data_IF_696467412875
#
_entry.id   IF_696467412875
#
_cell.length_a   1.000
_cell.length_b   1.000
_cell.length_c   1.000
_cell.angle_alpha   90.00
_cell.angle_beta   90.00
_cell.angle_gamma   90.00
#
_symmetry.space_group_name_H-M   'P 1'
#
loop_
_entity.id
_entity.type
_entity.pdbx_description
1 polymer ?
#
# COMPACT_ATOMS: atom_id res chain seq x y z
N UNK A 1 78.24 8.71 -54.22
CA UNK A 1 77.19 10.22 -54.25
C UNK A 1 76.14 10.26 -55.00
N UNK A 2 75.08 9.72 -54.58
CA UNK A 2 74.07 10.34 -53.22
C UNK A 2 72.90 9.05 -53.49
N UNK A 3 72.53 8.69 -52.29
CA UNK A 3 71.43 8.06 -51.91
C UNK A 3 70.22 8.19 -52.22
N UNK A 4 69.47 6.97 -52.34
CA UNK A 4 67.86 7.20 -52.81
C UNK A 4 67.49 6.90 -51.63
N UNK A 5 66.52 8.33 -51.42
CA UNK A 5 65.48 7.88 -50.11
C UNK A 5 64.45 7.21 -50.22
N UNK A 6 63.61 6.62 -49.14
CA UNK A 6 62.15 6.44 -49.46
C UNK A 6 61.11 6.65 -49.34
N UNK A 7 60.17 6.85 -50.41
CA UNK A 7 58.68 7.64 -49.98
C UNK A 7 58.42 7.56 -48.52
N UNK A 8 57.06 8.21 -48.10
CA UNK A 8 56.76 7.88 -46.46
C UNK A 8 55.22 7.14 -46.73
N UNK A 9 55.51 5.89 -46.21
CA UNK A 9 54.21 5.07 -46.22
C UNK A 9 53.85 6.09 -45.02
N UNK A 10 52.20 6.28 -45.88
CA UNK A 10 50.81 6.47 -45.15
C UNK A 10 50.40 5.21 -43.99
N UNK A 11 50.48 5.67 -42.92
CA UNK A 11 50.09 4.42 -42.15
C UNK A 11 48.12 4.80 -41.91
N UNK A 12 47.85 3.56 -42.63
CA UNK A 12 45.76 3.99 -42.65
C UNK A 12 45.87 4.37 -40.53
N UNK A 13 45.48 5.02 -41.00
CA UNK A 13 44.52 6.19 -39.52
C UNK A 13 43.44 4.66 -38.89
N UNK A 14 44.11 4.09 -38.20
CA UNK A 14 43.05 2.88 -37.67
C UNK A 14 41.87 4.29 -36.70
N UNK A 15 40.69 3.88 -37.24
CA UNK A 15 39.46 4.58 -36.44
C UNK A 15 39.08 3.60 -35.10
N UNK A 16 39.78 4.12 -34.19
CA UNK A 16 39.33 3.70 -32.65
C UNK A 16 37.54 3.81 -33.11
N UNK A 17 37.15 2.55 -33.53
CA UNK A 17 35.67 2.66 -32.96
C UNK A 17 35.60 2.09 -31.25
N UNK A 18 35.43 3.36 -30.37
CA UNK A 18 35.19 2.97 -29.32
C UNK A 18 33.84 2.27 -29.60
N UNK A 19 33.82 1.10 -29.33
CA UNK A 19 32.73 -0.02 -28.68
C UNK A 19 32.40 0.65 -27.34
N UNK A 20 31.18 1.51 -27.97
CA UNK A 20 30.12 2.25 -26.85
C UNK A 20 30.28 0.33 -25.80
N UNK A 21 30.17 0.28 -24.95
CA UNK A 21 30.04 -1.08 -24.42
C UNK A 21 28.29 -0.82 -23.84
N UNK A 22 27.80 -1.64 -24.54
CA UNK A 22 26.05 -1.85 -24.19
C UNK A 22 26.05 -1.10 -23.04
N UNK A 23 25.29 0.05 -22.72
CA UNK A 23 25.02 0.37 -21.20
C UNK A 23 24.08 -0.36 -20.86
N UNK A 24 24.75 -0.89 -19.32
CA UNK A 24 24.05 -1.87 -18.80
C UNK A 24 23.05 -1.54 -18.56
N UNK A 25 21.78 -2.69 -18.79
CA UNK A 25 20.93 -2.89 -18.87
C UNK A 25 20.15 -3.05 -17.39
N UNK A 26 19.43 -1.88 -17.29
CA UNK A 26 18.17 -1.27 -15.82
C UNK A 26 18.29 -2.70 -15.27
N UNK A 27 18.41 -3.00 -13.71
CA UNK A 27 18.41 -3.77 -12.79
C UNK A 27 17.14 -4.22 -12.03
N UNK A 28 16.45 -4.88 -12.26
CA UNK A 28 14.92 -5.07 -11.19
C UNK A 28 15.37 -6.47 -10.29
N UNK A 29 15.21 -6.12 -8.94
CA UNK A 29 15.64 -7.32 -8.06
C UNK A 29 14.19 -7.36 -7.29
N UNK A 30 14.18 -8.66 -7.30
CA UNK A 30 12.78 -9.43 -6.58
C UNK A 30 12.83 -10.34 -5.58
N UNK A 31 12.56 -9.90 -4.18
CA UNK A 31 12.72 -10.86 -3.19
C UNK A 31 11.58 -12.07 -3.55
N UNK A 32 11.82 -13.64 -3.15
CA UNK A 32 10.93 -14.22 -3.21
C UNK A 32 11.42 -15.35 -1.43
N UNK A 33 10.61 -14.78 -0.76
CA UNK A 33 10.61 -15.11 0.76
C UNK A 33 9.36 -16.45 0.97
N UNK A 34 10.07 -17.42 1.34
CA UNK A 34 9.39 -18.40 1.88
C UNK A 34 9.18 -18.20 3.55
N UNK A 35 7.80 -18.39 3.95
CA UNK A 35 7.01 -18.76 5.12
C UNK A 35 6.62 -19.91 5.57
N UNK A 36 7.24 -19.76 6.24
CA UNK A 36 6.97 -21.21 6.94
C UNK A 36 7.94 -22.74 6.09
N UNK A 37 6.94 -23.95 6.23
CA UNK A 37 7.68 -25.01 5.92
C UNK A 37 6.88 -25.34 4.71
N UNK A 38 7.70 -25.70 3.44
CA UNK A 38 7.23 -26.31 2.46
C UNK A 38 7.47 -27.93 2.48
N UNK A 39 6.43 -28.74 1.92
CA UNK A 39 6.12 -29.83 1.50
C UNK A 39 7.32 -29.93 0.21
N UNK A 40 8.00 -31.30 -0.23
CA UNK A 40 8.71 -31.32 -0.96
C UNK A 40 8.25 -31.43 -2.51
N UNK A 41 7.07 -31.18 -2.38
CA UNK A 41 5.98 -31.04 -3.90
C UNK A 41 6.22 -29.21 -4.20
N UNK A 42 5.75 -28.66 -3.09
CA UNK A 42 5.95 -27.16 -2.98
C UNK A 42 6.93 -26.61 -3.40
N UNK A 43 7.68 -27.04 -2.65
CA UNK A 43 9.14 -26.47 -2.74
C UNK A 43 10.17 -26.64 -4.41
N UNK A 44 9.32 -27.98 -5.12
CA UNK A 44 9.63 -28.18 -6.40
C UNK A 44 8.96 -27.13 -7.59
N UNK A 45 7.35 -27.45 -7.11
CA UNK A 45 6.65 -26.12 -7.76
C UNK A 45 7.15 -24.92 -7.30
N UNK A 46 7.50 -24.14 -6.57
CA UNK A 46 8.07 -22.67 -5.84
C UNK A 46 9.13 -22.83 -6.88
N UNK A 47 10.34 -23.50 -6.95
CA UNK A 47 11.46 -23.16 -8.00
C UNK A 47 11.15 -23.17 -9.34
N UNK A 48 10.27 -23.93 -10.18
CA UNK A 48 9.76 -24.07 -11.28
C UNK A 48 8.94 -22.78 -11.85
N UNK A 49 8.15 -22.55 -10.82
CA UNK A 49 7.02 -21.05 -10.98
C UNK A 49 8.29 -19.95 -10.89
N UNK A 50 9.05 -20.00 -9.87
CA UNK A 50 9.92 -18.70 -10.01
C UNK A 50 10.76 -18.73 -11.57
N UNK A 51 11.69 -19.81 -12.09
CA UNK A 51 11.73 -19.81 -13.70
C UNK A 51 11.01 -19.24 -14.32
N UNK A 52 9.59 -19.63 -14.44
CA UNK A 52 8.71 -19.14 -15.33
C UNK A 52 8.04 -18.14 -15.50
N UNK A 53 8.13 -17.72 -13.75
CA UNK A 53 7.80 -16.19 -13.84
C UNK A 53 9.23 -15.21 -14.58
N UNK A 54 10.29 -15.82 -13.69
CA UNK A 54 11.54 -14.79 -14.75
C UNK A 54 11.79 -15.00 -16.16
N UNK A 55 11.51 -15.99 -16.68
CA UNK A 55 11.09 -16.15 -18.22
C UNK A 55 10.19 -15.24 -19.01
N UNK A 56 8.96 -15.56 -18.26
CA UNK A 56 8.31 -14.61 -19.22
C UNK A 56 8.35 -12.90 -19.18
N UNK A 57 8.87 -12.55 -17.85
CA UNK A 57 9.21 -10.99 -17.58
C UNK A 57 10.03 -10.98 -18.48
N UNK A 58 11.57 -11.77 -19.10
CA UNK A 58 12.59 -11.47 -19.38
C UNK A 58 12.64 -11.84 -21.14
N UNK A 59 11.13 -12.19 -21.15
CA UNK A 59 10.57 -12.51 -22.51
C UNK A 59 10.06 -10.96 -23.27
N UNK A 60 9.17 -10.65 -22.05
CA UNK A 60 7.86 -9.47 -22.59
C UNK A 60 9.01 -8.34 -22.29
N UNK A 61 10.16 -8.06 -21.32
CA UNK A 61 11.08 -7.03 -21.09
C UNK A 61 12.27 -7.30 -21.10
N UNK A 62 12.70 -8.13 -22.84
CA UNK A 62 14.50 -7.62 -22.47
C UNK A 62 14.57 -6.77 -22.17
N UNK A 63 14.43 -5.37 -22.37
CA UNK A 63 15.56 -4.56 -21.92
C UNK A 63 15.89 -4.20 -20.42
N UNK A 64 15.21 -4.94 -19.31
CA UNK A 64 15.41 -5.05 -18.06
C UNK A 64 16.40 -6.37 -17.94
N UNK A 65 16.69 -6.71 -16.71
CA UNK A 65 17.35 -7.57 -16.32
C UNK A 65 16.84 -7.90 -14.49
N UNK A 66 16.09 -8.95 -15.29
CA UNK A 66 15.30 -9.43 -13.53
C UNK A 66 16.17 -10.29 -12.99
N UNK A 67 16.73 -10.35 -11.41
CA UNK A 67 17.24 -11.36 -10.37
C UNK A 67 16.08 -11.56 -9.15
N UNK A 68 16.07 -12.90 -9.26
CA UNK A 68 14.86 -13.29 -8.67
C UNK A 68 15.64 -13.88 -7.16
N UNK A 69 15.20 -13.06 -6.15
CA UNK A 69 16.31 -14.25 -4.91
C UNK A 69 15.17 -14.86 -3.81
N UNK A 70 15.34 -16.40 -3.95
CA UNK A 70 14.69 -16.72 -2.81
C UNK A 70 15.18 -16.89 -1.63
N UNK A 71 14.88 -16.29 -0.06
CA UNK A 71 14.99 -16.94 1.00
C UNK A 71 13.85 -17.26 1.74
N UNK A 72 14.57 -18.21 2.71
CA UNK A 72 13.47 -18.82 3.57
C UNK A 72 13.81 -18.63 5.02
N UNK A 73 12.58 -18.58 5.27
CA UNK A 73 11.82 -17.78 6.70
C UNK A 73 11.24 -18.90 7.25
N UNK A 74 11.35 -19.91 7.85
CA UNK A 74 10.53 -20.92 8.26
C UNK A 74 9.94 -20.91 9.86
N UNK A 75 10.72 -19.56 10.55
CA UNK A 75 9.76 -18.98 11.59
C UNK A 75 8.64 -17.92 11.55
N UNK A 76 7.87 -18.09 10.42
CA UNK A 76 7.29 -16.89 10.04
C UNK A 76 6.16 -17.11 10.12
N UNK A 77 5.55 -18.70 10.08
CA UNK A 77 4.50 -19.23 10.16
C UNK A 77 4.82 -20.75 10.94
N UNK A 78 3.85 -20.51 12.03
CA UNK A 78 3.61 -21.91 13.16
C UNK A 78 2.18 -22.50 12.83
N UNK A 79 1.46 -21.69 12.23
CA UNK A 79 0.24 -21.66 12.29
C UNK A 79 -0.99 -22.05 10.84
N UNK A 80 -1.81 -23.18 10.88
CA UNK A 80 -2.96 -23.42 9.40
C UNK A 80 -3.03 -22.21 9.09
N UNK A 81 -3.32 -21.40 9.82
CA UNK A 81 -4.14 -20.04 9.18
C UNK A 81 -3.16 -18.61 9.29
N UNK A 82 -2.78 -17.95 8.31
CA UNK A 82 -1.85 -17.09 8.50
C UNK A 82 -2.37 -15.55 7.78
N UNK A 83 -2.52 -14.62 8.94
CA UNK A 83 -3.02 -12.55 8.85
C UNK A 83 -1.85 -12.18 7.36
N UNK A 84 -2.07 -11.74 6.68
CA UNK A 84 -1.23 -11.37 5.46
C UNK A 84 -1.08 -9.80 5.25
N UNK A 85 -1.52 -9.03 6.32
CA UNK A 85 -0.83 -7.98 6.86
C UNK A 85 0.68 -8.17 7.64
N UNK A 86 0.58 -9.19 8.52
CA UNK A 86 1.66 -9.46 9.14
C UNK A 86 2.88 -9.81 8.46
N UNK A 87 2.24 -10.81 7.50
CA UNK A 87 3.30 -11.04 6.40
C UNK A 87 4.19 -10.03 5.35
N UNK A 88 2.90 -9.15 5.44
CA UNK A 88 3.52 -8.16 4.05
C UNK A 88 4.55 -6.98 4.56
N UNK A 89 4.16 -7.10 6.33
CA UNK A 89 5.39 -6.04 6.93
C UNK A 89 6.47 -7.04 7.08
N UNK A 90 6.57 -8.20 7.27
CA UNK A 90 8.19 -8.33 6.88
C UNK A 90 8.60 -8.80 5.95
N UNK A 91 8.04 -8.92 4.42
CA UNK A 91 8.59 -8.98 3.38
C UNK A 91 8.89 -7.41 2.88
N UNK A 92 8.26 -6.49 3.88
CA UNK A 92 9.03 -5.09 3.66
C UNK A 92 10.33 -4.80 4.08
N UNK A 93 10.54 -5.42 5.76
CA UNK A 93 11.56 -5.47 6.42
C UNK A 93 12.84 -6.31 5.42
N UNK A 94 12.70 -7.67 4.70
CA UNK A 94 13.39 -8.16 4.23
C UNK A 94 14.13 -7.37 2.94
N UNK A 95 12.67 -6.81 2.49
CA UNK A 95 12.73 -6.31 0.72
C UNK A 95 13.96 -4.65 0.93
N UNK A 96 13.73 -4.03 1.99
CA UNK A 96 14.89 -2.97 2.69
C UNK A 96 16.02 -3.44 3.18
N UNK A 97 15.96 -4.60 3.71
CA UNK A 97 17.45 -5.03 4.16
C UNK A 97 17.98 -5.37 3.18
N UNK A 98 17.69 -5.87 2.14
CA UNK A 98 18.23 -6.99 0.68
C UNK A 98 18.61 -5.74 -0.59
N UNK A 99 17.85 -4.38 -0.17
CA UNK A 99 17.60 -3.49 -0.92
C UNK A 99 16.97 -4.74 -2.44
N UNK A 100 15.65 -5.41 -2.38
CA UNK A 100 14.87 -5.22 -3.69
C UNK A 100 14.12 -4.28 -4.26
N UNK A 101 13.45 -4.27 -4.82
CA UNK A 101 12.73 -3.65 -5.77
C UNK A 101 10.94 -3.60 -4.93
N UNK A 102 10.87 -5.09 -5.01
CA UNK A 102 9.30 -6.08 -4.96
C UNK A 102 10.00 -7.12 -3.52
N UNK A 103 8.84 -7.58 -3.13
CA UNK A 103 9.18 -8.56 -2.56
C UNK A 103 7.57 -9.43 -2.54
N UNK A 104 8.09 -10.39 -2.51
CA UNK A 104 7.18 -11.89 -2.53
C UNK A 104 7.21 -12.53 -1.66
N UNK A 105 5.84 -12.89 -0.71
CA UNK A 105 6.19 -13.82 -0.13
C UNK A 105 5.37 -15.23 -0.56
N UNK A 106 5.28 -16.32 0.06
CA UNK A 106 5.17 -17.17 -0.68
C UNK A 106 4.50 -18.87 0.56
N UNK A 107 3.37 -18.51 1.21
CA UNK A 107 3.49 -20.06 1.96
C UNK A 107 2.33 -20.82 1.96
N UNK A 108 2.78 -22.08 2.86
CA UNK A 108 1.73 -23.22 2.68
C UNK A 108 0.28 -22.85 3.72
N UNK A 109 0.30 -22.31 4.69
CA UNK A 109 -0.87 -21.43 5.49
C UNK A 109 -1.91 -21.12 4.11
N UNK A 110 -3.22 -21.24 5.10
CA UNK A 110 -4.06 -20.41 4.34
C UNK A 110 -4.28 -18.74 4.91
N UNK A 111 -4.95 -17.88 4.37
CA UNK A 111 -4.93 -16.47 4.07
C UNK A 111 -6.15 -16.31 4.81
N UNK A 112 -6.21 -15.54 5.93
CA UNK A 112 -7.21 -14.96 6.60
C UNK A 112 -7.56 -13.49 6.16
N UNK A 113 -8.71 -13.98 5.51
CA UNK A 113 -9.48 -13.01 3.97
C UNK A 113 -10.33 -11.80 5.34
N UNK A 114 -10.38 -10.82 4.64
CA UNK A 114 -11.49 -9.75 5.22
C UNK A 114 -12.76 -9.63 4.24
N UNK A 115 -12.26 -9.22 3.05
CA UNK A 115 -13.40 -9.42 1.85
C UNK A 115 -13.48 -10.11 1.21
N UNK A 116 -12.80 -11.39 1.19
CA UNK A 116 -13.56 -12.60 -0.01
C UNK A 116 -13.96 -13.79 1.49
N UNK A 117 -14.22 -14.43 0.74
CA UNK A 117 -14.44 -16.18 1.29
C UNK A 117 -12.97 -16.96 1.47
N UNK A 118 -12.43 -16.48 0.81
CA UNK A 118 -10.92 -17.59 0.22
C UNK A 118 -10.04 -16.45 -0.29
N UNK A 119 -8.99 -16.31 0.04
CA UNK A 119 -7.76 -16.15 -0.28
C UNK A 119 -6.73 -16.22 -0.89
N UNK A 120 -6.67 -16.53 -2.06
CA UNK A 120 -5.09 -16.99 -2.82
C UNK A 120 -4.28 -15.87 -2.81
N UNK A 121 -3.85 -14.83 -2.80
CA UNK A 121 -3.00 -13.57 -2.67
C UNK A 121 -3.63 -12.16 -1.97
N UNK A 122 -2.78 -11.84 -0.98
CA UNK A 122 -2.70 -10.11 -0.65
C UNK A 122 -1.84 -9.61 -1.04
N UNK A 123 -2.51 -8.38 -1.85
CA UNK A 123 -1.82 -7.32 -2.24
C UNK A 123 -1.24 -6.37 -1.98
N UNK A 124 -0.11 -5.40 -1.82
CA UNK A 124 0.27 -4.54 -1.34
C UNK A 124 1.02 -3.44 -1.83
N UNK A 125 -0.05 -2.42 -3.09
CA UNK A 125 1.41 -1.68 -4.07
C UNK A 125 1.93 -0.50 -3.12
N UNK A 126 1.55 0.19 -1.52
CA UNK A 126 2.54 0.75 -1.02
C UNK A 126 3.56 0.01 -0.24
N UNK A 127 3.64 -1.04 -0.06
CA UNK A 127 4.35 -1.56 0.76
C UNK A 127 5.66 -2.54 -1.25
N UNK A 128 4.78 -2.56 -1.95
CA UNK A 128 5.70 -3.29 -3.24
C UNK A 128 5.55 -4.30 -3.00
N UNK A 129 4.36 -5.32 -2.27
CA UNK A 129 4.87 -6.68 -1.52
C UNK A 129 3.47 -7.04 -1.69
N UNK A 130 3.70 -8.51 -2.14
CA UNK A 130 1.91 -9.42 -2.11
C UNK A 130 2.75 -10.84 -1.36
N UNK A 131 1.62 -11.35 -0.67
CA UNK A 131 1.40 -12.57 -0.05
C UNK A 131 0.80 -13.33 -0.92
N UNK A 132 1.23 -14.72 -1.42
CA UNK A 132 0.87 -15.77 -2.11
C UNK A 132 0.54 -16.91 -1.16
N UNK A 133 -0.32 -17.20 -1.04
CA UNK A 133 -0.70 -18.84 -0.71
C UNK A 133 -0.42 -19.82 -1.27
N UNK A 134 -0.14 -21.50 -1.08
CA UNK A 134 -0.47 -22.60 -1.93
C UNK A 134 -1.69 -23.29 -0.91
N UNK A 135 -1.96 -22.77 -0.24
CA UNK A 135 -2.78 -24.07 0.24
C UNK A 135 -4.40 -24.17 -0.20
N UNK A 136 -4.74 -23.11 -1.46
CA UNK A 136 -6.17 -22.93 -2.34
C UNK A 136 -5.65 -23.19 -3.80
N UNK A 137 -4.12 -23.16 -3.97
CA UNK A 137 -3.66 -23.55 -5.46
C UNK A 137 -3.52 -24.84 -5.77
N UNK A 138 -2.95 -25.80 -4.79
CA UNK A 138 -2.93 -26.82 -4.56
C UNK A 138 -4.23 -27.72 -5.12
N UNK A 139 -4.19 -28.31 -6.16
CA UNK A 139 -4.80 -29.52 -6.35
C UNK A 139 -5.46 -30.73 -5.47
N UNK A 140 -4.84 -31.26 -4.74
CA UNK A 140 -4.83 -32.10 -3.74
C UNK A 140 -5.64 -31.76 -2.28
N UNK A 141 -5.29 -29.99 -2.20
CA UNK A 141 -6.04 -29.67 -1.13
C UNK A 141 -7.40 -29.22 -1.92
N UNK A 142 -7.92 -28.52 -2.72
CA UNK A 142 -9.29 -28.50 -3.20
C UNK A 142 -9.62 -29.93 -3.45
N UNK A 143 -9.06 -31.18 -3.23
CA UNK A 143 -9.90 -32.80 -3.10
C UNK A 143 -9.52 -33.48 -4.89
N UNK A 144 -8.57 -33.15 -5.54
CA UNK A 144 -8.45 -33.69 -7.01
C UNK A 144 -7.50 -34.22 -6.24
N UNK A 145 -7.44 -35.95 -7.12
CA UNK A 145 -6.45 -37.03 -7.22
C UNK A 145 -5.56 -36.40 -8.51
N UNK A 146 -4.65 -36.27 -8.24
CA UNK A 146 -3.53 -35.69 -9.39
C UNK A 146 -2.17 -37.47 -8.83
N UNK A 147 -1.66 -37.26 -9.80
CA UNK A 147 -0.02 -37.99 -9.25
C UNK A 147 0.63 -36.62 -9.02
N UNK A 148 1.91 -37.42 -8.56
CA UNK A 148 2.94 -36.17 -7.75
C UNK A 148 3.91 -35.17 -8.83
N UNK A 149 3.95 -35.86 -10.00
CA UNK A 149 4.19 -34.75 -11.18
C UNK A 149 3.54 -33.89 -11.65
N UNK A 150 2.06 -34.10 -12.08
CA UNK A 150 1.20 -33.55 -12.42
C UNK A 150 1.07 -32.53 -11.11
N UNK A 151 0.88 -33.07 -9.99
CA UNK A 151 0.80 -31.83 -9.29
C UNK A 151 1.69 -30.40 -8.90
N UNK A 152 3.05 -31.08 -9.01
CA UNK A 152 4.18 -29.96 -9.21
C UNK A 152 3.66 -28.92 -10.20
N UNK A 153 3.13 -29.89 -11.47
CA UNK A 153 3.40 -29.00 -13.04
C UNK A 153 2.12 -27.50 -12.29
N UNK A 154 0.93 -28.46 -11.98
CA UNK A 154 0.08 -27.38 -11.69
C UNK A 154 0.07 -25.93 -11.00
N UNK A 155 0.50 -27.01 -9.61
CA UNK A 155 1.47 -25.54 -8.51
C UNK A 155 1.86 -24.39 -9.38
N UNK A 156 2.84 -25.03 -9.47
CA UNK A 156 4.07 -24.33 -10.13
C UNK A 156 3.31 -23.26 -11.74
N UNK A 157 2.46 -23.78 -12.42
CA UNK A 157 1.82 -23.04 -13.35
C UNK A 157 0.78 -21.88 -12.36
N UNK A 158 -0.19 -22.28 -11.69
CA UNK A 158 -0.99 -21.10 -11.17
C UNK A 158 -0.16 -19.96 -9.97
N UNK A 159 0.85 -20.92 -9.42
CA UNK A 159 1.99 -20.12 -8.57
C UNK A 159 2.51 -18.99 -9.36
N UNK A 160 3.11 -18.89 -10.47
CA UNK A 160 3.80 -18.96 -11.27
C UNK A 160 3.19 -17.28 -12.59
N UNK A 161 1.53 -17.63 -12.24
CA UNK A 161 0.36 -16.74 -12.74
C UNK A 161 0.08 -15.61 -11.63
N UNK A 162 -0.07 -16.00 -10.64
CA UNK A 162 -0.12 -15.63 -9.48
C UNK A 162 0.70 -14.54 -9.06
N UNK A 163 2.09 -15.06 -9.08
CA UNK A 163 3.68 -13.83 -9.10
C UNK A 163 3.06 -13.21 -10.21
N UNK A 164 3.11 -13.29 -11.49
CA UNK A 164 3.04 -12.30 -12.37
C UNK A 164 1.74 -11.68 -12.25
N UNK A 165 0.67 -12.05 -11.92
CA UNK A 165 -0.52 -11.18 -11.60
C UNK A 165 0.07 -10.12 -10.58
N UNK A 166 0.11 -10.58 -9.11
CA UNK A 166 0.84 -9.60 -8.06
C UNK A 166 1.49 -8.61 -8.59
N UNK A 167 2.92 -9.03 -9.82
CA UNK A 167 3.68 -7.75 -9.76
C UNK A 167 3.10 -6.90 -10.97
N UNK A 168 2.06 -7.78 -11.67
CA UNK A 168 1.31 -6.64 -12.40
C UNK A 168 0.80 -5.57 -11.69
N UNK A 169 -0.03 -6.20 -10.99
CA UNK A 169 -0.84 -4.91 -10.13
C UNK A 169 0.06 -4.26 -9.01
N UNK A 170 1.64 -4.57 -8.82
CA UNK A 170 2.29 -4.18 -7.81
C UNK A 170 3.33 -2.92 -8.74
N UNK A 171 3.43 -3.14 -9.93
CA UNK A 171 3.49 -1.95 -11.35
C UNK A 171 2.75 -1.52 -11.42
N UNK A 172 1.39 -1.20 -10.86
CA UNK A 172 -0.05 -0.05 -11.10
C UNK A 172 -0.70 -0.32 -12.06
N UNK A 173 -0.67 -1.86 -12.72
CA UNK A 173 -1.78 -2.54 -13.79
C UNK A 173 -3.38 -2.38 -13.02
N UNK A 174 -4.31 -2.46 -13.72
CA UNK A 174 -5.75 -2.15 -12.74
C UNK A 174 -6.50 -3.78 -13.18
N UNK A 175 -7.43 -4.39 -12.58
CA UNK A 175 -7.71 -5.55 -13.09
C UNK A 175 -8.59 -5.12 -14.44
N UNK A 176 -8.94 -6.61 -15.05
CA UNK A 176 -9.36 -7.03 -16.50
C UNK A 176 -10.24 -8.17 -16.24
N UNK A 177 -11.35 -7.80 -17.27
CA UNK A 177 -12.78 -8.38 -17.16
C UNK A 177 -12.80 -9.93 -18.05
N UNK A 178 -11.27 -9.94 -18.80
CA UNK A 178 -10.87 -10.98 -19.68
C UNK A 178 -10.11 -11.88 -19.06
N UNK A 179 -10.99 -13.35 -19.13
CA UNK A 179 -10.39 -14.87 -18.54
C UNK A 179 -9.20 -15.02 -19.44
N UNK A 180 -8.51 -14.83 -20.16
CA UNK A 180 -7.34 -15.31 -20.38
C UNK A 180 -6.18 -14.29 -20.12
N UNK A 181 -6.48 -12.88 -19.18
CA UNK A 181 -5.81 -11.63 -19.12
C UNK A 181 -4.92 -11.85 -17.77
N UNK A 182 -3.88 -11.67 -17.54
CA UNK A 182 -2.87 -11.78 -16.70
C UNK A 182 -3.54 -10.93 -15.73
N UNK A 183 -4.23 -10.00 -15.09
CA UNK A 183 -5.09 -9.26 -14.66
C UNK A 183 -6.25 -8.97 -14.73
N UNK A 184 -7.15 -10.68 -14.49
CA UNK A 184 -8.08 -11.10 -14.15
C UNK A 184 -8.11 -11.27 -13.05
N UNK A 185 -9.42 -11.21 -11.67
CA UNK A 185 -9.58 -11.31 -10.42
C UNK A 185 -9.88 -12.60 -10.34
N UNK A 186 -9.59 -14.11 -10.08
CA UNK A 186 -9.58 -15.16 -10.09
C UNK A 186 -10.88 -15.12 -9.13
N UNK A 187 -11.72 -16.24 -9.14
CA UNK A 187 -12.23 -16.58 -8.29
C UNK A 187 -11.89 -17.56 -7.76
N UNK A 188 -11.23 -18.89 -8.81
CA UNK A 188 -10.86 -19.99 -7.38
C UNK A 188 -9.34 -20.08 -8.47
N UNK A 189 -8.80 -21.33 -8.42
CA UNK A 189 -7.75 -21.93 -8.59
C UNK A 189 -7.64 -22.51 -9.84
N UNK A 190 -8.98 -22.25 -10.62
CA UNK A 190 -8.80 -22.91 -11.73
C UNK A 190 -8.87 -21.86 -13.00
N UNK A 191 -9.36 -20.59 -12.59
CA UNK A 191 -9.04 -19.21 -13.46
C UNK A 191 -7.70 -19.22 -13.34
N UNK A 192 -7.29 -19.33 -12.54
CA UNK A 192 -5.52 -19.54 -12.35
C UNK A 192 -4.92 -20.44 -13.89
N UNK A 193 -5.39 -21.36 -14.46
CA UNK A 193 -4.69 -21.91 -15.55
C UNK A 193 -5.64 -21.35 -16.34
N UNK A 194 -6.11 -20.15 -16.94
CA UNK A 194 -6.71 -19.73 -18.08
C UNK A 194 -5.78 -18.32 -18.08
N UNK A 195 -5.31 -17.63 -17.12
CA UNK A 195 -4.64 -16.72 -17.54
C UNK A 195 -3.18 -16.58 -18.10
N UNK A 196 -3.27 -16.10 -19.24
CA UNK A 196 -1.68 -16.54 -20.13
C UNK A 196 -0.96 -14.46 -20.62
N UNK A 197 -1.34 -13.80 -20.79
CA UNK A 197 -0.89 -12.67 -21.26
C UNK A 197 -1.50 -11.06 -20.86
N UNK A 198 -0.62 -10.17 -21.02
CA UNK A 198 -1.04 -9.07 -20.87
C UNK A 198 -1.49 -7.87 -21.96
N UNK A 199 -1.59 -7.66 -22.22
CA UNK A 199 -2.62 -6.47 -23.76
C UNK A 199 -1.27 -5.61 -23.87
N UNK A 200 -1.17 -5.02 -25.26
CA UNK A 200 -0.15 -3.95 -25.06
C UNK A 200 -0.01 -2.95 -24.55
N UNK A 201 -1.03 -2.63 -24.30
CA UNK A 201 -1.36 -0.93 -23.29
C UNK A 201 -0.42 -1.81 -21.94
N UNK A 202 -1.42 -2.58 -21.40
CA UNK A 202 -0.83 -3.26 -19.79
C UNK A 202 1.12 -3.32 -19.99
N UNK A 203 1.29 -3.73 -20.97
CA UNK A 203 2.98 -4.54 -21.15
C UNK A 203 3.33 -2.52 -21.09
N UNK A 204 3.13 -1.79 -22.04
CA UNK A 204 3.86 -0.54 -22.27
C UNK A 204 3.43 0.07 -20.84
N UNK A 205 2.83 0.10 -20.06
CA UNK A 205 2.33 0.95 -18.70
C UNK A 205 3.57 -0.11 -17.72
N UNK A 206 3.36 -1.30 -17.91
CA UNK A 206 4.36 -1.80 -17.01
C UNK A 206 6.12 -1.57 -17.33
N UNK A 207 6.23 -1.68 -18.49
CA UNK A 207 7.31 -1.14 -18.86
C UNK A 207 7.89 0.62 -18.42
N UNK A 208 7.09 1.40 -18.31
CA UNK A 208 7.11 2.83 -17.99
C UNK A 208 7.35 2.33 -16.45
N UNK A 209 6.59 1.66 -15.44
CA UNK A 209 6.57 1.67 -14.24
C UNK A 209 8.33 0.65 -13.68
N UNK A 210 8.62 -0.01 -14.65
CA UNK A 210 10.02 -0.81 -14.25
C UNK A 210 11.04 -0.20 -14.53
N UNK A 211 10.88 1.12 -15.93
CA UNK A 211 12.04 2.22 -15.81
C UNK A 211 12.02 3.18 -14.73
N UNK A 212 10.64 3.48 -14.30
CA UNK A 212 10.74 4.34 -12.85
C UNK A 212 11.67 4.04 -11.57
N UNK A 213 11.30 2.26 -11.88
CA UNK A 213 11.08 1.67 -10.30
C UNK A 213 13.22 1.44 -10.33
N UNK A 214 13.61 1.05 -11.53
CA UNK A 214 15.15 1.09 -12.14
C UNK A 214 16.27 2.33 -12.24
N UNK A 215 15.58 3.26 -12.26
CA UNK A 215 16.15 4.46 -12.24
C UNK A 215 16.03 5.27 -10.69
N UNK A 216 15.32 5.03 -10.43
CA UNK A 216 15.69 5.41 -8.55
C UNK A 216 16.81 4.60 -8.42
N UNK A 217 16.75 3.37 -8.55
CA UNK A 217 18.19 2.69 -7.78
C UNK A 217 19.29 3.73 -8.36
N UNK A 218 19.19 3.60 -9.51
CA UNK A 218 20.41 4.13 -10.38
C UNK A 218 21.06 5.91 -9.53
N UNK A 219 19.73 6.05 -8.94
CA UNK A 219 20.31 7.59 -8.51
C UNK A 219 20.39 7.33 -6.82
N UNK A 220 20.24 6.01 -6.33
CA UNK A 220 20.41 5.74 -4.62
C UNK A 220 21.92 5.52 -4.87
N UNK A 221 22.19 4.65 -5.88
CA UNK A 221 23.57 4.39 -6.25
C UNK A 221 24.71 5.46 -6.14
N UNK A 222 24.22 6.08 -7.26
CA UNK A 222 24.97 7.75 -7.36
C UNK A 222 24.91 8.46 -5.68
N UNK A 223 23.63 8.70 -5.53
CA UNK A 223 23.68 9.76 -3.93
C UNK A 223 24.29 9.19 -3.08
N UNK A 224 24.96 8.56 -2.98
CA UNK A 224 26.74 7.67 -1.80
C UNK A 224 27.02 8.65 -1.65
N UNK A 225 27.45 10.10 -2.66
CA UNK A 225 28.64 10.90 -2.09
C UNK A 225 28.27 12.63 -1.22
N UNK A 226 26.52 12.67 -1.57
CA UNK A 226 26.27 13.87 -0.46
C UNK A 226 25.60 13.98 0.46
N UNK A 227 25.90 14.15 1.15
CA UNK A 227 25.10 13.96 2.94
C UNK A 227 24.05 15.11 2.79
N UNK A 228 23.04 15.06 2.15
CA UNK A 228 21.85 16.06 2.57
C UNK A 228 21.42 15.80 3.58
N UNK A 229 20.58 16.77 4.43
CA UNK A 229 20.45 16.47 5.96
C UNK A 229 19.17 16.20 5.62
N UNK A 230 18.77 14.80 6.20
CA UNK A 230 17.86 13.99 6.50
C UNK A 230 16.56 14.05 6.41
N UNK A 231 16.07 15.39 6.99
CA UNK A 231 14.78 16.24 6.52
C UNK A 231 14.52 16.88 5.78
N UNK A 232 15.57 17.57 4.74
CA UNK A 232 15.78 18.11 3.51
C UNK A 232 15.34 16.98 2.39
N UNK A 233 16.23 15.83 2.61
CA UNK A 233 15.95 14.77 1.85
C UNK A 233 14.34 13.92 2.18
N UNK A 234 14.20 13.61 2.99
CA UNK A 234 12.61 13.34 3.34
C UNK A 234 11.65 14.22 2.58
N UNK A 235 11.54 15.73 2.85
CA UNK A 235 10.57 16.30 2.01
C UNK A 235 10.87 16.64 0.43
N UNK A 236 12.08 16.68 0.26
CA UNK A 236 12.33 16.42 -0.94
C UNK A 236 12.13 15.55 -1.57
N UNK A 237 12.05 14.13 -1.16
CA UNK A 237 11.66 13.02 -1.91
C UNK A 237 10.48 12.50 -1.88
N UNK A 238 9.60 13.11 -0.55
CA UNK A 238 8.31 13.24 -0.83
C UNK A 238 7.42 14.09 -1.95
N UNK A 239 8.23 15.45 -2.33
CA UNK A 239 7.64 16.15 -3.55
C UNK A 239 8.00 15.58 -4.48
N UNK A 240 8.74 15.15 -4.99
CA UNK A 240 9.25 14.70 -6.42
C UNK A 240 8.75 13.70 -6.36
N UNK A 241 7.98 12.65 -5.23
CA UNK A 241 7.28 11.30 -5.61
C UNK A 241 5.32 11.62 -5.09
N UNK A 242 5.71 13.05 -4.93
CA UNK A 242 3.84 13.43 -4.96
C UNK A 242 2.39 12.45 -5.61
N UNK A 243 2.89 12.23 -6.88
CA UNK A 243 1.94 11.29 -7.64
C UNK A 243 1.67 9.92 -7.10
N UNK A 244 2.99 9.50 -7.32
CA UNK A 244 3.24 8.08 -6.49
C UNK A 244 2.34 7.65 -4.80
N UNK A 245 2.66 8.80 -4.41
CA UNK A 245 1.74 8.85 -2.94
C UNK A 245 -0.04 9.17 -3.13
N UNK A 246 -0.21 10.03 -3.88
CA UNK A 246 -1.71 10.09 -4.40
C UNK A 246 -1.83 8.98 -5.38
N UNK A 247 -1.45 8.14 -5.55
CA UNK A 247 -2.10 6.82 -6.16
C UNK A 247 -2.14 5.76 -5.34
N UNK A 248 -1.26 5.87 -4.51
CA UNK A 248 -1.05 4.94 -2.99
C UNK A 248 -2.10 5.38 -2.31
N UNK A 249 -2.44 6.52 -2.18
CA UNK A 249 -3.59 7.21 -0.79
C UNK A 249 -5.14 6.78 -1.50
N UNK A 250 -4.93 6.91 -3.07
CA UNK A 250 -6.35 6.89 -3.79
C UNK A 250 -6.13 5.47 -3.75
N UNK A 251 -5.23 4.08 -3.95
CA UNK A 251 -5.40 3.09 -3.90
C UNK A 251 -6.25 2.20 -2.69
N UNK A 252 -5.45 2.71 -1.97
CA UNK A 252 -5.95 2.10 -0.41
C UNK A 252 -7.62 2.57 0.29
N UNK A 253 -7.99 3.32 -0.78
CA UNK A 253 -9.77 3.61 -0.71
C UNK A 253 -9.64 3.96 1.01
N UNK A 254 -8.98 4.86 1.34
CA UNK A 254 -9.23 5.56 3.26
C UNK A 254 -10.58 6.45 3.23
N UNK A 255 -11.39 6.64 2.01
CA UNK A 255 -13.10 6.66 1.73
C UNK A 255 -14.04 6.19 2.70
N UNK A 256 -13.78 4.80 2.21
CA UNK A 256 -14.29 3.62 3.24
C UNK A 256 -14.12 3.31 4.50
N UNK A 257 -12.83 4.14 4.77
CA UNK A 257 -12.73 4.33 6.77
C UNK A 257 -13.79 4.38 7.64
N UNK A 258 -14.78 5.04 7.67
CA UNK A 258 -15.71 5.32 8.37
C UNK A 258 -16.22 3.86 8.43
N UNK A 259 -16.58 2.98 7.38
CA UNK A 259 -17.63 1.95 7.42
C UNK A 259 -16.92 0.39 7.65
N UNK A 260 -15.39 0.88 7.38
CA UNK A 260 -14.67 -0.47 7.72
C UNK A 260 -13.69 -0.48 9.42
N UNK A 261 -13.94 0.99 9.77
CA UNK A 261 -13.42 0.66 11.41
C UNK A 261 -14.53 1.28 12.34
N UNK A 262 -15.33 0.20 12.74
CA UNK A 262 -16.56 -0.24 13.33
C UNK A 262 -16.31 0.47 14.42
N UNK A 263 -15.36 -0.09 15.19
CA UNK A 263 -14.99 0.40 16.74
C UNK A 263 -15.06 1.74 17.00
N UNK A 264 -13.97 2.50 15.61
CA UNK A 264 -13.50 4.03 16.08
C UNK A 264 -15.19 4.54 15.89
N UNK A 265 -15.77 4.25 14.31
CA UNK A 265 -16.85 4.96 14.10
C UNK A 265 -18.04 5.06 14.94
N UNK A 266 -18.74 3.96 15.74
CA UNK A 266 -19.80 4.27 16.97
C UNK A 266 -19.28 4.89 17.80
N UNK A 267 -17.80 4.71 18.47
CA UNK A 267 -17.66 5.51 19.33
C UNK A 267 -17.59 7.02 19.07
N UNK A 268 -17.01 7.28 17.99
CA UNK A 268 -17.41 8.81 17.53
C UNK A 268 -18.43 9.15 17.41
N UNK A 269 -19.71 8.48 16.47
CA UNK A 269 -21.03 8.79 16.59
C UNK A 269 -21.26 8.89 17.80
N UNK A 270 -21.69 8.16 18.96
CA UNK A 270 -22.23 8.11 20.38
C UNK A 270 -21.22 9.50 20.99
N UNK A 271 -20.43 9.56 20.48
CA UNK A 271 -19.92 10.92 21.19
C UNK A 271 -20.54 12.06 20.47
N UNK A 272 -20.70 12.49 19.44
CA UNK A 272 -21.38 13.39 18.89
C UNK A 272 -22.90 13.43 19.16
N UNK A 273 -23.81 12.29 19.04
CA UNK A 273 -24.70 12.47 19.83
C UNK A 273 -25.18 13.21 20.80
N UNK A 274 -24.01 12.57 21.56
CA UNK A 274 -24.28 12.66 23.41
C UNK A 274 -23.96 13.93 23.58
N UNK A 275 -22.68 14.76 22.65
CA UNK A 275 -22.10 16.14 22.56
C UNK A 275 -23.79 16.97 22.08
N UNK A 276 -24.06 16.77 21.15
CA UNK A 276 -25.42 17.46 20.46
C UNK A 276 -26.22 17.62 21.22
N UNK A 277 -27.05 16.73 22.28
CA UNK A 277 -27.83 16.85 23.28
C UNK A 277 -27.54 17.55 24.97
N UNK A 278 -26.42 17.93 24.88
CA UNK A 278 -26.02 18.53 25.73
C UNK A 278 -25.82 20.06 26.09
N UNK A 279 -26.38 20.88 26.82
CA UNK A 279 -26.61 22.35 26.98
C UNK A 279 -25.44 22.64 27.08
N UNK A 280 -24.45 22.34 28.49
CA UNK A 280 -23.00 22.88 27.67
C UNK A 280 -22.45 22.96 26.60
N UNK A 281 -22.08 21.75 25.85
CA UNK A 281 -21.68 21.64 24.78
C UNK A 281 -22.12 22.73 23.35
N UNK A 282 -23.26 22.93 23.43
CA UNK A 282 -23.53 24.03 22.67
C UNK A 282 -22.82 25.25 23.36
N UNK A 283 -23.09 25.58 24.63
CA UNK A 283 -22.49 26.83 25.42
C UNK A 283 -21.09 27.16 25.29
N UNK A 284 -20.24 25.91 24.91
CA UNK A 284 -18.44 25.83 24.79
C UNK A 284 -18.21 26.12 23.58
N UNK A 285 -18.90 25.37 22.30
CA UNK A 285 -19.03 25.50 21.07
C UNK A 285 -19.34 27.04 20.26
N UNK A 286 -20.32 27.41 21.08
CA UNK A 286 -20.46 28.87 20.48
C UNK A 286 -19.41 30.02 21.19
N UNK A 287 -19.37 30.02 22.50
CA UNK A 287 -18.30 30.68 23.13
C UNK A 287 -16.09 30.87 22.13
N UNK A 288 -16.48 29.97 21.16
CA UNK A 288 -15.44 29.60 20.38
C UNK A 288 -15.00 30.62 19.30
N UNK A 289 -14.21 31.09 18.97
CA UNK A 289 -13.78 31.53 17.52
C UNK A 289 -13.82 30.79 16.59
N UNK A 290 -13.69 31.69 15.10
CA UNK A 290 -13.64 30.34 13.87
C UNK A 290 -12.37 30.19 14.03
N UNK A 291 -11.32 30.47 14.48
CA UNK A 291 -9.91 30.20 14.40
C UNK A 291 -9.65 29.48 14.76
N UNK A 292 -10.13 29.29 16.37
CA UNK A 292 -9.95 28.50 17.54
C UNK A 292 -10.27 27.23 17.54
N UNK A 293 -11.69 27.46 16.72
CA UNK A 293 -12.27 25.72 16.10
C UNK A 293 -11.29 25.14 14.89
N UNK A 294 -11.15 25.98 13.97
CA UNK A 294 -10.18 25.42 13.07
C UNK A 294 -8.71 24.79 13.61
N UNK A 295 -8.39 25.47 14.18
CA UNK A 295 -6.76 25.23 14.91
C UNK A 295 -7.17 23.85 15.79
N UNK A 296 -8.67 23.38 16.61
CA UNK A 296 -8.96 22.72 17.23
C UNK A 296 -9.19 21.36 16.48
N UNK A 297 -9.22 21.90 15.48
CA UNK A 297 -10.04 20.24 14.10
C UNK A 297 -8.69 20.40 13.30
N UNK A 298 -7.91 20.58 13.33
CA UNK A 298 -6.88 20.83 12.50
C UNK A 298 -5.81 19.60 13.53
N UNK A 299 -5.67 19.85 14.98
CA UNK A 299 -4.95 19.76 15.96
C UNK A 299 -5.62 17.68 16.44
N UNK A 300 -7.09 18.05 16.16
CA UNK A 300 -7.70 16.58 16.28
C UNK A 300 -7.65 15.96 15.21
N UNK A 301 -7.36 16.40 14.18
CA UNK A 301 -7.19 14.85 12.81
C UNK A 301 -5.40 15.19 12.90
N UNK A 302 -4.50 15.98 13.17
CA UNK A 302 -3.19 15.48 13.63
C UNK A 302 -2.90 14.59 14.52
N UNK A 303 -3.04 15.03 15.84
CA UNK A 303 -3.23 14.01 17.21
C UNK A 303 -4.14 12.61 17.31
N UNK A 304 -5.05 12.66 16.58
CA UNK A 304 -5.91 11.56 16.18
C UNK A 304 -4.88 10.55 15.05
N UNK A 305 -4.82 11.10 14.11
CA UNK A 305 -3.21 10.68 13.35
C UNK A 305 -2.53 10.04 13.72
N UNK A 306 -1.53 11.10 14.63
CA UNK A 306 -0.52 10.98 15.00
C UNK A 306 -0.54 9.36 15.82
N UNK A 307 -1.63 9.23 17.25
CA UNK A 307 -2.46 8.46 17.80
C UNK A 307 -2.33 7.17 16.99
N UNK A 308 -3.15 6.81 16.29
CA UNK A 308 -3.44 5.62 15.67
C UNK A 308 -1.75 5.30 14.85
N UNK A 309 -1.09 5.95 14.01
CA UNK A 309 0.28 5.94 13.65
C UNK A 309 0.70 4.72 14.65
N UNK A 310 1.22 5.47 15.98
CA UNK A 310 2.30 4.94 16.88
C UNK A 310 1.57 3.72 17.42
N UNK A 311 0.18 3.81 17.37
CA UNK A 311 -0.08 2.85 18.80
C UNK A 311 -0.46 1.69 17.61
N UNK A 312 -0.89 1.55 16.44
CA UNK A 312 -1.08 0.84 15.07
C UNK A 312 0.24 -0.15 15.05
N UNK A 313 1.31 0.61 15.03
CA UNK A 313 3.23 0.45 14.84
C UNK A 313 3.08 0.36 13.43
N UNK A 314 2.33 1.51 12.84
CA UNK A 314 2.50 2.02 11.14
C UNK A 314 3.75 2.18 10.97
N UNK A 315 4.48 2.82 11.95
CA UNK A 315 5.70 3.20 11.45
C UNK A 315 6.87 1.87 11.95
N UNK A 316 6.97 0.99 11.06
CA UNK A 316 7.84 -0.15 10.59
C UNK A 316 9.47 0.17 11.17
N UNK A 317 9.90 -0.50 12.55
CA UNK A 317 11.51 0.54 12.98
C UNK A 317 12.44 -0.18 11.92
N UNK A 318 12.63 0.55 10.80
CA UNK A 318 13.24 0.40 9.45
C UNK A 318 15.00 0.48 9.82
N UNK A 319 15.61 -0.37 9.43
CA UNK A 319 17.25 0.23 9.58
C UNK A 319 17.81 1.33 9.67
N UNK A 320 19.29 1.73 9.77
CA UNK A 320 19.89 2.70 10.40
C UNK A 320 19.98 3.66 9.14
N UNK A 321 18.92 3.58 7.68
CA UNK A 321 19.46 4.52 6.69
C UNK A 321 18.19 4.22 5.97
N UNK A 322 17.64 5.89 5.89
CA UNK A 322 16.71 5.96 5.06
C UNK A 322 16.70 6.01 3.18
N UNK A 323 16.34 5.48 2.56
CA UNK A 323 16.26 5.00 1.12
C UNK A 323 14.80 5.77 1.00
N UNK A 324 15.00 6.55 -0.25
CA UNK A 324 13.57 7.34 -0.91
C UNK A 324 12.46 6.27 -0.86
N UNK A 325 12.68 5.30 -0.95
CA UNK A 325 11.45 4.88 -1.14
C UNK A 325 10.71 4.32 0.13
N UNK A 326 11.45 4.30 1.46
CA UNK A 326 11.14 4.30 3.33
C UNK A 326 10.28 5.74 2.87
N UNK A 327 10.89 6.74 2.19
CA UNK A 327 10.38 7.80 2.83
C UNK A 327 8.85 7.60 2.30
N UNK A 328 8.83 7.68 1.20
CA UNK A 328 7.73 7.44 0.27
C UNK A 328 6.64 6.37 1.08
N UNK A 329 6.78 5.02 1.35
CA UNK A 329 6.58 4.22 2.03
C UNK A 329 5.62 5.23 3.33
N UNK A 330 6.32 5.87 4.33
CA UNK A 330 5.88 6.19 5.67
C UNK A 330 5.43 7.46 5.18
N UNK A 331 5.52 8.24 4.18
CA UNK A 331 4.36 9.07 3.88
C UNK A 331 2.92 8.91 3.43
N UNK A 332 3.56 7.99 2.63
CA UNK A 332 2.23 7.13 1.84
C UNK A 332 1.00 6.67 2.93
N UNK A 333 1.94 5.73 4.37
CA UNK A 333 0.84 5.55 5.16
C UNK A 333 0.68 6.72 6.11
N UNK A 334 1.09 7.09 6.18
CA UNK A 334 0.89 8.82 7.27
C UNK A 334 -0.17 9.16 6.17
N UNK A 335 -0.39 9.54 5.13
CA UNK A 335 -1.04 10.13 4.16
C UNK A 335 -2.47 9.52 3.83
N UNK A 336 -2.65 8.34 3.90
CA UNK A 336 -3.60 6.95 4.31
C UNK A 336 -4.55 7.42 5.24
N UNK A 337 -3.59 7.88 6.33
CA UNK A 337 -4.53 7.62 7.55
C UNK A 337 -4.81 8.87 8.01
N UNK A 338 -4.02 10.00 7.78
CA UNK A 338 -4.52 11.36 7.70
C UNK A 338 -6.18 11.32 6.66
N UNK A 339 -5.81 11.03 5.50
CA UNK A 339 -6.93 11.46 4.72
C UNK A 339 -8.30 10.67 5.43
N UNK A 340 -8.12 9.75 5.54
CA UNK A 340 -9.02 8.81 6.01
C UNK A 340 -9.68 9.38 7.50
N UNK A 341 -8.80 10.50 8.56
CA UNK A 341 -9.25 10.74 9.55
C UNK A 341 -10.28 12.60 9.39
N UNK A 342 -9.59 12.56 8.23
CA UNK A 342 -10.50 13.70 7.27
C UNK A 342 -12.18 13.30 6.84
N UNK A 343 -12.23 12.32 6.42
CA UNK A 343 -13.27 12.19 5.66
C UNK A 343 -14.09 11.47 6.87
N UNK A 344 -13.50 10.84 8.03
CA UNK A 344 -14.12 10.36 8.79
C UNK A 344 -14.71 11.50 9.58
N UNK A 345 -14.15 12.52 10.33
CA UNK A 345 -14.40 14.15 10.29
C UNK A 345 -15.37 14.27 9.65
N UNK A 346 -15.40 14.67 8.38
CA UNK A 346 -16.41 15.16 7.24
C UNK A 346 -17.86 14.31 7.65
N UNK A 347 -17.50 13.07 7.69
CA UNK A 347 -19.09 11.99 8.13
C UNK A 347 -19.29 12.34 9.61
N UNK A 348 -18.64 12.39 10.42
CA UNK A 348 -19.33 12.99 11.33
C UNK A 348 -19.90 14.14 11.70
N UNK A 349 -19.05 15.61 10.99
CA UNK A 349 -19.87 16.38 10.74
C UNK A 349 -21.24 16.96 10.01
N UNK A 350 -21.60 15.77 8.85
CA UNK A 350 -22.35 15.83 8.15
C UNK A 350 -24.00 15.06 8.78
N UNK A 351 -23.24 13.70 9.63
CA UNK A 351 -24.20 13.54 10.62
C UNK A 351 -24.64 14.32 11.37
N UNK A 352 -23.77 15.06 12.13
CA UNK A 352 -24.50 16.55 13.30
C UNK A 352 -24.76 17.45 12.43
N UNK A 353 -24.97 17.75 11.61
CA UNK A 353 -25.25 18.58 10.58
C UNK A 353 -27.23 18.13 10.66
N UNK A 354 -26.94 17.19 10.02
CA UNK A 354 -28.29 16.12 9.75
C UNK A 354 -29.14 16.30 10.78
N UNK A 355 -28.27 15.50 12.42
CA UNK A 355 -29.07 15.83 13.73
C UNK A 355 -29.99 16.78 13.99
N UNK A 356 -28.43 17.94 13.84
CA UNK A 356 -28.75 19.52 14.59
C UNK A 356 -30.08 19.63 13.85
N UNK A 357 -30.33 19.51 12.31
CA UNK A 357 -31.28 20.27 11.80
C UNK A 357 -32.65 19.40 12.00
N UNK A 358 -32.56 18.24 11.87
CA UNK A 358 -34.07 17.70 12.04
C UNK A 358 -34.57 18.10 12.97
N UNK A 359 -33.54 17.74 14.35
CA UNK A 359 -34.13 17.20 16.24
C UNK A 359 -34.77 18.83 16.85
N UNK A 360 -33.14 19.73 16.48
CA UNK A 360 -33.29 20.64 17.29
C UNK A 360 -33.68 22.06 16.45
N UNK A 361 -34.95 22.58 17.16
CA UNK A 361 -35.50 24.18 16.66
C UNK A 361 -34.10 25.06 17.30
N UNK A 362 -34.43 26.22 16.49
CA UNK A 362 -33.70 27.83 16.65
C UNK A 362 -33.80 27.56 18.18
N UNK A 363 -35.64 27.92 18.91
CA UNK A 363 -36.07 28.36 20.16
C UNK A 363 -35.35 27.54 21.19
N UNK A 364 -35.14 25.89 21.19
CA UNK A 364 -34.59 25.11 22.16
C UNK A 364 -33.06 25.47 22.13
N UNK A 365 -32.48 25.68 21.25
CA UNK A 365 -30.22 25.90 20.93
C UNK A 365 -30.79 26.97 21.49
N UNK A 366 -30.95 28.18 21.77
CA UNK A 366 -31.31 29.42 22.17
C UNK A 366 -31.14 29.39 23.68
N UNK A 367 -32.29 28.73 24.09
CA UNK A 367 -32.60 28.80 25.84
C UNK A 367 -31.44 27.60 25.91
N UNK A 368 -30.55 26.85 25.44
CA UNK A 368 -29.34 25.90 26.05
C UNK A 368 -28.61 26.93 26.12
N UNK A 369 -28.08 27.87 25.20
CA UNK A 369 -26.74 28.77 24.84
C UNK A 369 -27.21 29.61 25.96
N UNK A 370 -27.26 29.97 26.82
CA UNK A 370 -28.10 30.92 27.98
C UNK A 370 -27.05 32.00 28.07
N UNK A 371 -25.94 31.38 28.42
CA UNK A 371 -24.09 32.40 28.38
C UNK A 371 -24.27 33.75 27.00
N UNK A 372 -24.49 33.16 26.17
CA UNK A 372 -24.05 33.61 24.80
C UNK A 372 -25.27 34.52 24.32
N UNK A 373 -25.93 35.09 25.28
CA UNK A 373 -27.35 36.14 24.81
C UNK A 373 -27.42 35.91 23.35
N UNK A 374 -28.07 34.63 22.91
CA UNK A 374 -28.42 34.54 21.53
C UNK A 374 -30.26 34.77 21.66
N UNK A 375 -30.17 35.45 20.77
CA UNK A 375 -32.23 34.84 20.44
C UNK A 375 -32.23 34.57 19.29
N UNK A 376 -33.13 33.53 18.95
CA UNK A 376 -33.69 32.51 18.37
C UNK A 376 -33.55 33.14 16.75
N UNK A 377 -33.46 34.23 16.30
CA UNK A 377 -32.78 34.38 14.67
C UNK A 377 -31.60 34.82 14.71
N UNK A 378 -30.57 34.22 15.62
CA UNK A 378 -29.91 34.54 15.44
C UNK A 378 -28.71 33.05 15.34
N UNK A 379 -29.68 32.15 15.76
CA UNK A 379 -29.24 30.56 15.29
C UNK A 379 -29.56 30.03 13.84
N UNK A 380 -28.26 30.40 12.84
CA UNK A 380 -28.42 30.41 11.46
C UNK A 380 -27.85 29.16 11.57
N UNK A 381 -27.91 28.78 10.08
CA UNK A 381 -26.76 27.50 9.60
C UNK A 381 -25.65 27.41 10.28
N UNK A 382 -24.41 28.70 10.26
CA UNK A 382 -23.35 28.68 10.30
C UNK A 382 -23.12 28.53 12.05
N UNK A 383 -24.04 28.81 12.56
CA UNK A 383 -23.97 28.67 14.51
C UNK A 383 -24.11 26.97 14.46
N UNK A 384 -25.03 26.57 13.64
CA UNK A 384 -25.21 24.98 14.14
C UNK A 384 -23.56 24.09 13.07
N UNK A 385 -23.34 24.40 12.06
CA UNK A 385 -21.98 24.10 11.62
C UNK A 385 -20.35 24.59 13.03
N UNK A 386 -20.60 25.27 13.04
CA UNK A 386 -19.69 25.21 14.24
C UNK A 386 -19.88 24.57 15.79
N UNK A 387 -20.90 24.24 15.75
CA UNK A 387 -21.45 23.09 17.08
C UNK A 387 -20.62 21.48 16.61
N UNK A 388 -21.22 21.38 14.97
CA UNK A 388 -21.23 20.13 14.26
C UNK A 388 -19.64 20.15 14.50
N UNK A 389 -19.11 21.01 13.76
CA UNK A 389 -17.57 20.73 13.94
C UNK A 389 -16.75 20.22 14.60
N UNK A 390 -17.20 21.42 16.16
CA UNK A 390 -16.17 21.03 17.31
C UNK A 390 -16.97 19.78 17.54
N UNK A 391 -17.84 18.86 17.14
CA UNK A 391 -18.54 18.10 17.80
C UNK A 391 -17.87 16.86 17.64
N UNK A 392 -17.73 16.83 16.19
CA UNK A 392 -16.81 16.07 15.21
C UNK A 392 -15.37 16.67 15.59
N UNK A 393 -14.69 16.65 15.69
CA UNK A 393 -13.21 16.98 16.62
C UNK A 393 -13.44 16.47 17.29
N UNK A 394 -13.77 16.66 18.84
CA UNK A 394 -13.62 15.50 20.08
C UNK A 394 -14.21 14.02 19.87
N UNK A 395 -15.64 13.90 18.65
CA UNK A 395 -15.97 12.37 18.26
C UNK A 395 -14.80 11.96 18.23
N UNK A 396 -13.99 12.23 16.88
CA UNK A 396 -13.04 12.46 16.39
C UNK A 396 -11.38 11.01 17.46
N UNK A 397 -11.31 12.50 18.11
CA UNK A 397 -10.49 12.53 19.04
C UNK A 397 -10.76 10.89 20.23
N UNK A 398 -12.20 10.88 20.63
CA UNK A 398 -12.68 9.67 21.38
C UNK A 398 -12.60 8.70 20.96
N UNK A 399 -13.05 8.66 19.63
CA UNK A 399 -13.14 7.56 18.42
C UNK A 399 -11.80 6.85 18.40
N UNK A 400 -10.80 7.82 17.97
CA UNK A 400 -9.42 7.24 18.36
C UNK A 400 -9.03 6.19 19.51
N UNK A 401 -9.21 6.61 20.56
CA UNK A 401 -9.33 6.04 21.61
C UNK A 401 -9.99 4.71 21.57
N UNK A 402 -11.50 4.55 20.79
CA UNK A 402 -12.20 3.48 20.50
C UNK A 402 -11.57 2.58 19.27
N UNK A 403 -10.71 2.87 18.76
CA UNK A 403 -9.75 1.99 17.47
C UNK A 403 -8.81 1.29 18.75
N UNK A 404 -9.00 1.68 20.36
CA UNK A 404 -8.67 1.04 21.73
C UNK A 404 -8.67 -0.55 21.31
N UNK A 405 -9.85 -0.89 20.83
CA UNK A 405 -10.32 -2.04 21.02
C UNK A 405 -10.42 -3.27 19.61
N UNK A 406 -9.74 -2.69 18.51
CA UNK A 406 -9.72 -3.00 17.62
C UNK A 406 -8.36 -3.53 17.29
N UNK A 407 -8.86 -5.31 17.10
CA UNK A 407 -7.18 -6.04 16.55
C UNK A 407 -6.64 -5.09 15.88
N UNK A 408 -5.06 -4.90 16.10
CA UNK A 408 -4.25 -4.21 15.67
C UNK A 408 -3.94 -4.95 13.99
N UNK A 409 -4.32 -6.09 13.67
CA UNK A 409 -3.91 -6.74 12.30
C UNK A 409 -5.06 -6.49 11.55
N UNK A 410 -6.61 -6.16 12.26
CA UNK A 410 -7.79 -6.01 10.90
C UNK A 410 -7.38 -3.82 10.50
N UNK A 411 -6.71 -3.62 11.38
CA UNK A 411 -6.50 -2.00 11.05
C UNK A 411 -5.83 -2.09 10.41
N UNK A 412 -4.27 -2.87 10.09
CA UNK A 412 -3.40 -3.11 9.07
C UNK A 412 -4.08 -3.57 8.06
N UNK A 413 -4.36 -4.43 7.88
CA UNK A 413 -5.14 -5.37 6.93
C UNK A 413 -5.53 -4.35 5.76
N UNK A 414 -6.55 -3.34 6.82
CA UNK A 414 -7.51 -2.39 6.00
C UNK A 414 -6.51 -0.93 5.19
N UNK A 415 -5.62 -1.38 5.91
CA UNK A 415 -4.45 -0.28 5.34
C UNK A 415 -3.37 -0.50 4.31
N UNK A 416 -3.06 -1.59 4.22
CA UNK A 416 -1.76 -2.06 3.69
C UNK A 416 -2.53 -3.27 2.33
N UNK A 417 -3.11 -3.68 2.76
CA UNK A 417 -4.11 -4.61 1.60
C UNK A 417 -4.92 -4.13 0.74
N UNK A 418 -4.46 -3.86 -0.91
CA UNK A 418 -5.19 -3.13 -1.74
C UNK A 418 -6.08 -3.81 -1.83
N UNK A 419 -5.49 -5.21 -2.34
CA UNK A 419 -6.59 -6.52 -3.51
C UNK A 419 -6.07 -7.58 -2.19
N UNK A 420 -7.39 -8.22 -2.14
CA UNK A 420 -7.40 -9.51 -2.02
C UNK A 420 -8.04 -10.29 -3.06
N UNK A 421 -6.72 -11.38 -3.46
CA UNK A 421 -6.89 -12.07 -4.71
C UNK A 421 -7.75 -14.09 -4.16
#
# INVERSE_FOLDING_TARGET
MIAGGPSPRTRPRQANQHMESPAPSPLIEIGIIVAGVLDDVDERATSMATKTAKAFLQECFPEFRFELFVVRRPELVETGVVQPSVLLQQAVEDRDAQHWDFSLVLTAADLDSIYTAHCLAALSRPLDAAVLSLALIDPVAVGETVDEASRVQRVAHRLSRLMLHSLAHLAGLSSSDEANNLMLHPDDAGDLDAMQSLNDEQLEQQRSSFSEVADLRLEEANSRGHRISTPVFALRAGWINRREIVEAIAAARPWQFPRRLSGLTLASVSTVVVLLMTAEAWDWALSQSCVSLTVSTIAAWLLTTGYVIVRQQLLLHHGRRLSEQTVVTIASAIGIVLFGMIVMWASLMLIGVTISSTLFNASLIASWAASSELTAADVGFVLKLRMCAMSASLGLLIGALGASFESQHYFRHVIFVDEEV
#
